data_IF_790730894192
#
_entry.id   IF_790730894192
#
_cell.length_a   1.000
_cell.length_b   1.000
_cell.length_c   1.000
_cell.angle_alpha   90.00
_cell.angle_beta   90.00
_cell.angle_gamma   90.00
#
_symmetry.space_group_name_H-M   'P 1'
#
loop_
_entity.id
_entity.type
_entity.pdbx_description
1 polymer ?
#
# COMPACT_ATOMS: atom_id res chain seq x y z
N UNK A 1 20.35 -8.00 -14.79
CA UNK A 1 19.16 -6.54 -15.34
C UNK A 1 20.16 -5.09 -15.12
N UNK A 2 20.26 -4.59 -15.59
CA UNK A 2 21.39 -3.46 -15.19
C UNK A 2 20.39 -2.28 -14.66
N UNK A 3 20.94 -1.38 -13.72
CA UNK A 3 20.47 -0.12 -12.93
C UNK A 3 20.25 1.18 -13.94
N UNK A 4 21.33 1.27 -15.17
CA UNK A 4 21.37 2.57 -15.92
C UNK A 4 20.19 2.26 -16.42
N UNK A 5 19.59 0.74 -16.85
CA UNK A 5 18.07 0.67 -17.44
C UNK A 5 17.00 1.15 -16.57
N UNK A 6 16.86 1.68 -15.11
CA UNK A 6 16.27 2.34 -14.44
C UNK A 6 15.67 3.85 -14.99
N UNK A 7 14.92 4.18 -15.22
CA UNK A 7 14.37 5.76 -15.08
C UNK A 7 13.78 5.89 -13.90
N UNK A 8 13.82 6.68 -13.14
CA UNK A 8 13.16 7.43 -11.97
C UNK A 8 12.29 8.26 -12.44
N UNK A 9 10.71 7.76 -12.02
CA UNK A 9 9.48 8.25 -12.30
C UNK A 9 9.07 8.90 -11.00
N UNK A 10 9.33 8.41 -9.72
CA UNK A 10 9.01 9.24 -8.54
C UNK A 10 10.66 9.32 -7.81
N UNK A 11 11.09 10.48 -7.27
CA UNK A 11 12.35 10.28 -6.42
C UNK A 11 12.26 10.27 -5.19
N UNK A 12 13.30 9.85 -3.99
CA UNK A 12 13.43 9.69 -2.89
C UNK A 12 12.37 11.19 -2.31
N UNK A 13 13.40 12.06 -2.73
CA UNK A 13 12.57 13.48 -2.07
C UNK A 13 11.37 13.59 -1.91
N UNK A 14 10.88 13.34 -3.58
CA UNK A 14 9.17 13.54 -3.80
C UNK A 14 8.52 12.60 -2.54
N UNK A 15 8.71 11.84 -2.80
CA UNK A 15 8.41 10.32 -2.15
C UNK A 15 8.62 10.92 -0.30
N UNK A 16 9.75 11.45 -0.01
CA UNK A 16 9.15 11.69 1.35
C UNK A 16 8.66 12.93 1.62
N UNK A 17 8.81 14.00 0.67
CA UNK A 17 7.85 15.26 0.97
C UNK A 17 6.10 14.63 0.94
N UNK A 18 5.46 13.67 -0.17
CA UNK A 18 4.60 13.09 0.01
C UNK A 18 3.98 12.65 1.16
N UNK A 19 4.77 11.76 1.74
CA UNK A 19 4.78 10.62 2.92
C UNK A 19 4.64 11.85 4.52
N UNK A 20 5.05 13.19 4.27
CA UNK A 20 4.69 14.00 5.51
C UNK A 20 3.47 15.02 5.45
N UNK A 21 2.53 14.67 4.00
CA UNK A 21 2.11 15.19 3.55
C UNK A 21 0.54 14.50 3.98
N UNK A 22 0.85 13.00 3.86
CA UNK A 22 0.20 12.17 4.02
C UNK A 22 0.09 11.67 5.36
N UNK A 23 0.97 11.90 6.24
CA UNK A 23 0.56 11.63 8.00
C UNK A 23 0.17 12.74 8.26
N UNK A 24 0.09 13.92 7.25
CA UNK A 24 -0.43 15.18 8.22
C UNK A 24 -1.88 14.99 7.58
N UNK A 25 -2.07 14.21 7.01
CA UNK A 25 -3.74 14.64 5.95
C UNK A 25 -4.64 13.49 6.91
N UNK A 26 -3.56 12.27 7.57
CA UNK A 26 -3.67 10.88 8.47
C UNK A 26 -4.25 11.55 10.31
N UNK A 27 -3.23 12.14 10.74
CA UNK A 27 -3.23 13.16 11.41
C UNK A 27 -4.25 14.03 12.30
N UNK A 28 -5.13 14.56 10.86
CA UNK A 28 -5.96 15.75 10.92
C UNK A 28 -7.07 15.01 10.87
N UNK A 29 -7.36 13.92 10.67
CA UNK A 29 -8.70 13.16 10.53
C UNK A 29 -8.94 12.55 12.40
N UNK A 30 -7.76 12.75 13.12
CA UNK A 30 -8.20 12.33 14.67
C UNK A 30 -8.85 10.62 14.50
N UNK A 31 -8.34 10.01 14.20
CA UNK A 31 -8.70 8.53 14.34
C UNK A 31 -8.11 7.76 15.72
N UNK A 32 -9.67 6.81 15.88
CA UNK A 32 -9.30 6.90 17.54
C UNK A 32 -8.56 5.13 17.16
N UNK A 33 -7.90 5.24 18.30
CA UNK A 33 -7.35 3.66 18.57
C UNK A 33 -6.59 2.99 17.24
N UNK A 34 -5.83 4.11 16.06
CA UNK A 34 -5.35 3.83 15.03
C UNK A 34 -4.41 2.63 14.64
N UNK A 35 -5.10 1.58 13.94
CA UNK A 35 -4.30 0.36 13.56
C UNK A 35 -3.59 0.32 12.17
N UNK A 36 -2.76 0.73 11.95
CA UNK A 36 -1.42 0.51 10.61
C UNK A 36 -1.51 -0.56 10.15
N UNK A 37 -2.37 -1.35 9.38
CA UNK A 37 -1.81 -2.82 8.59
C UNK A 37 -1.46 -2.37 7.06
N UNK A 38 -0.03 -3.01 6.78
CA UNK A 38 0.71 -3.16 5.76
C UNK A 38 0.35 -4.49 5.01
N UNK A 39 -0.08 -4.40 3.73
CA UNK A 39 -0.32 -5.56 2.90
C UNK A 39 1.22 -5.69 2.65
N UNK A 40 1.73 -6.94 2.85
CA UNK A 40 3.33 -7.47 2.13
C UNK A 40 2.73 -7.86 0.85
N UNK A 41 3.70 -7.85 0.25
CA UNK A 41 5.56 -7.74 0.34
C UNK A 41 5.44 -6.52 -0.10
N UNK A 42 4.96 -5.58 -1.49
CA UNK A 42 5.28 -4.42 -1.53
C UNK A 42 5.34 -3.20 -1.32
N UNK A 43 4.37 -3.06 -0.05
CA UNK A 43 4.39 -1.83 0.56
C UNK A 43 5.53 -1.49 2.10
N UNK A 44 6.16 -2.66 2.17
CA UNK A 44 7.30 -2.78 3.32
C UNK A 44 7.78 -1.60 3.73
N UNK A 45 8.32 -1.17 2.13
CA UNK A 45 9.47 0.00 2.72
C UNK A 45 8.71 1.14 2.90
N UNK A 46 7.53 1.44 1.87
CA UNK A 46 6.45 2.81 2.46
C UNK A 46 5.73 2.67 3.50
N UNK A 47 5.47 1.42 3.89
CA UNK A 47 4.83 1.45 5.28
C UNK A 47 5.92 2.24 6.49
N UNK A 48 7.26 1.40 6.50
CA UNK A 48 8.05 1.87 7.52
C UNK A 48 8.03 3.11 7.40
N UNK A 49 8.55 4.35 6.17
CA UNK A 49 8.45 5.36 6.29
C UNK A 49 7.20 6.25 6.65
N UNK A 50 6.32 5.63 6.49
CA UNK A 50 4.81 6.50 6.76
C UNK A 50 4.78 6.35 8.05
N UNK A 51 4.88 5.45 8.93
CA UNK A 51 4.61 5.37 10.21
C UNK A 51 5.83 6.71 11.00
N UNK A 52 6.97 6.33 10.31
CA UNK A 52 7.74 7.49 10.83
C UNK A 52 7.30 8.65 10.73
N UNK A 53 6.77 9.17 9.36
CA UNK A 53 6.32 10.26 9.12
C UNK A 53 5.08 10.58 9.87
N UNK A 54 4.03 9.53 10.36
CA UNK A 54 3.51 10.21 11.93
C UNK A 54 3.71 9.99 12.90
N UNK A 55 4.71 9.63 13.55
CA UNK A 55 5.75 9.95 14.76
C UNK A 55 6.10 11.22 14.66
N UNK A 56 6.63 11.31 13.47
CA UNK A 56 6.85 13.10 13.36
C UNK A 56 5.94 14.07 13.21
N UNK A 57 4.61 13.54 12.82
CA UNK A 57 2.89 14.24 12.87
C UNK A 57 2.52 13.98 14.28
N UNK A 58 3.20 13.33 15.06
CA UNK A 58 2.73 13.47 17.09
C UNK A 58 1.88 12.20 17.04
N UNK A 59 1.82 11.10 15.98
CA UNK A 59 1.03 9.85 16.01
C UNK A 59 1.63 8.80 16.12
N UNK A 60 1.39 8.10 17.11
CA UNK A 60 1.50 6.56 17.69
C UNK A 60 0.41 5.28 17.17
N UNK A 61 0.43 4.86 16.05
CA UNK A 61 -0.05 4.00 15.87
C UNK A 61 0.55 2.72 15.90
N UNK A 62 -0.50 1.79 16.93
CA UNK A 62 -0.53 -0.28 16.18
C UNK A 62 -0.01 -0.32 14.77
N UNK A 63 0.70 -1.34 14.19
CA UNK A 63 1.35 -1.63 13.16
C UNK A 63 1.50 -3.41 13.02
N UNK A 64 0.54 -3.59 12.13
CA UNK A 64 0.51 -5.04 11.43
C UNK A 64 0.18 -5.36 10.72
N UNK A 65 0.87 -6.82 10.19
CA UNK A 65 1.41 -7.01 8.73
C UNK A 65 0.45 -8.39 7.97
N UNK A 66 -0.38 -7.94 6.83
CA UNK A 66 -0.98 -8.87 6.32
C UNK A 66 -0.46 -9.32 5.19
N UNK A 67 -0.37 -11.02 4.74
CA UNK A 67 -0.08 -11.08 3.05
C UNK A 67 -1.23 -11.82 2.83
N UNK A 68 -1.45 -11.15 1.38
CA UNK A 68 -2.65 -11.29 0.94
C UNK A 68 -2.48 -12.12 -0.21
N UNK A 69 -2.49 -13.33 -1.12
CA UNK A 69 -2.59 -14.06 -2.60
C UNK A 69 -3.79 -13.92 -3.41
N UNK A 70 -3.40 -13.69 -4.79
CA UNK A 70 -4.41 -13.34 -5.84
C UNK A 70 -4.11 -14.90 -6.14
N UNK A 71 -5.66 -15.90 -6.26
CA UNK A 71 -4.76 -17.15 -6.48
C UNK A 71 -5.19 -17.18 -8.85
N UNK A 72 -3.92 -17.60 -9.05
CA UNK A 72 -3.85 -17.68 -10.37
C UNK A 72 -4.37 -18.99 -11.12
N UNK A 73 -5.44 -19.38 -11.11
CA UNK A 73 -5.73 -20.80 -11.76
C UNK A 73 -4.92 -20.67 -13.30
N UNK A 74 -4.28 -21.33 -14.06
CA UNK A 74 -3.42 -21.20 -15.44
C UNK A 74 -3.15 -19.72 -15.69
N UNK A 75 -3.43 -19.49 -16.58
CA UNK A 75 -3.10 -18.07 -17.34
C UNK A 75 -4.03 -17.00 -17.28
N UNK A 76 -5.40 -17.47 -16.16
CA UNK A 76 -6.23 -16.31 -15.83
C UNK A 76 -6.50 -16.25 -14.41
N UNK A 77 -6.38 -14.74 -14.12
CA UNK A 77 -6.72 -14.72 -12.50
C UNK A 77 -8.30 -15.35 -12.65
N UNK A 78 -8.46 -15.62 -11.59
CA UNK A 78 -10.00 -15.91 -10.96
C UNK A 78 -10.59 -14.78 -9.99
N UNK A 79 -10.06 -14.32 -9.55
CA UNK A 79 -10.09 -12.97 -9.19
C UNK A 79 -10.15 -13.50 -7.62
N UNK A 80 -10.28 -14.55 -7.28
CA UNK A 80 -10.33 -14.76 -5.53
C UNK A 80 -8.79 -14.37 -5.12
N UNK A 81 -9.01 -14.06 -3.76
CA UNK A 81 -7.84 -13.38 -3.17
C UNK A 81 -8.43 -13.91 -1.73
N UNK A 82 -7.04 -14.82 -0.91
CA UNK A 82 -7.03 -15.45 0.33
C UNK A 82 -5.93 -14.53 1.28
N UNK A 83 -6.14 -14.90 2.17
CA UNK A 83 -5.48 -14.10 3.08
C UNK A 83 -4.22 -15.71 3.50
N UNK A 84 -3.19 -15.50 3.47
CA UNK A 84 -1.73 -15.95 3.56
C UNK A 84 -1.28 -15.78 5.13
N UNK A 85 -1.23 -14.87 5.39
CA UNK A 85 -0.56 -14.27 6.93
C UNK A 85 -1.72 -13.38 7.30
N UNK A 86 -2.21 -13.79 8.57
CA UNK A 86 -3.06 -13.13 9.24
C UNK A 86 -2.59 -12.24 10.42
N UNK A 87 -3.31 -11.00 10.72
CA UNK A 87 -2.95 -9.84 11.69
C UNK A 87 -3.64 -10.68 13.00
N UNK A 88 -2.58 -10.56 14.13
CA UNK A 88 -2.83 -10.88 15.44
C UNK A 88 -3.97 -9.76 16.50
N UNK A 89 -3.68 -8.53 16.22
CA UNK A 89 -4.40 -7.65 17.16
C UNK A 89 -5.61 -7.39 16.58
N UNK A 90 -7.02 -7.24 17.27
CA UNK A 90 -8.20 -7.13 17.15
C UNK A 90 -8.50 -5.80 16.80
N UNK A 91 -9.51 -5.86 15.37
CA UNK A 91 -9.79 -4.49 15.03
C UNK A 91 -11.18 -3.54 15.46
N UNK A 92 -11.83 -4.70 16.50
CA UNK A 92 -13.13 -4.28 16.39
C UNK A 92 -12.87 -2.90 17.39
N UNK A 93 -14.07 -2.18 16.99
CA UNK A 93 -13.80 -0.76 17.17
C UNK A 93 -13.29 0.71 16.65
N UNK A 94 -11.83 -0.36 16.42
CA UNK A 94 -10.67 0.47 15.93
C UNK A 94 -10.69 1.18 14.48
N UNK A 95 -10.22 2.21 14.31
CA UNK A 95 -9.98 2.48 13.15
C UNK A 95 -8.89 2.16 12.35
N UNK A 96 -8.79 1.60 11.02
CA UNK A 96 -8.03 1.22 10.53
C UNK A 96 -7.15 1.37 9.52
N UNK A 97 -5.77 1.97 9.05
CA UNK A 97 -5.19 2.31 7.92
C UNK A 97 -4.58 1.14 7.19
N UNK A 98 -5.10 0.92 6.05
CA UNK A 98 -4.73 -0.30 4.80
C UNK A 98 -3.92 0.16 4.19
N UNK A 99 -2.67 -0.19 4.17
CA UNK A 99 -1.21 0.24 3.85
C UNK A 99 -1.04 -0.74 2.92
N UNK A 100 -1.53 -0.18 1.31
CA UNK A 100 -0.30 -0.83 0.16
C UNK A 100 0.40 -0.58 -1.13
N UNK A 101 1.17 -0.74 -1.75
CA UNK A 101 2.35 -0.08 -2.85
C UNK A 101 1.30 0.20 -3.75
N UNK A 102 0.61 -0.18 -4.80
CA UNK A 102 0.17 0.05 -5.82
C UNK A 102 -1.31 -0.56 -6.00
N UNK A 103 -2.00 0.47 -5.98
CA UNK A 103 -3.79 0.45 -6.53
C UNK A 103 -4.04 0.21 -8.09
N UNK A 104 -3.86 -0.97 -8.55
CA UNK A 104 -4.20 -1.30 -9.81
C UNK A 104 -5.93 -2.14 -10.07
N UNK A 105 -5.95 -3.23 -9.85
CA UNK A 105 -7.74 -3.77 -9.93
C UNK A 105 -8.66 -3.50 -8.89
N UNK A 106 -7.94 -3.38 -7.58
CA UNK A 106 -8.44 -3.13 -6.47
C UNK A 106 -9.31 -4.50 -6.06
N UNK A 107 -9.13 -5.55 -6.24
CA UNK A 107 -9.31 -6.52 -5.64
C UNK A 107 -8.80 -6.90 -4.29
N UNK A 108 -7.51 -6.89 -4.21
CA UNK A 108 -6.81 -7.31 -2.94
C UNK A 108 -7.46 -6.42 -1.74
N UNK A 109 -7.43 -4.90 -2.06
CA UNK A 109 -7.66 -3.64 -1.16
C UNK A 109 -9.30 -3.99 -0.65
N UNK A 110 -9.84 -3.87 -1.79
CA UNK A 110 -11.26 -4.25 -1.68
C UNK A 110 -11.40 -5.74 -0.40
N UNK A 111 -11.04 -6.42 -0.64
CA UNK A 111 -11.18 -7.92 -0.06
C UNK A 111 -10.63 -8.00 1.59
N UNK A 112 -9.29 -7.29 1.86
CA UNK A 112 -8.82 -6.88 2.90
C UNK A 112 -9.97 -5.82 3.69
N UNK A 113 -10.42 -5.03 2.92
CA UNK A 113 -11.39 -3.99 3.46
C UNK A 113 -12.46 -4.84 4.17
N UNK A 114 -13.10 -5.31 2.83
CA UNK A 114 -14.43 -6.11 3.37
C UNK A 114 -14.32 -6.72 4.63
N UNK A 115 -13.11 -7.78 4.72
CA UNK A 115 -12.43 -8.49 5.93
C UNK A 115 -12.63 -7.58 7.11
N UNK A 116 -11.72 -6.59 7.03
CA UNK A 116 -11.19 -6.04 8.46
C UNK A 116 -13.43 -5.33 8.81
N UNK A 117 -13.86 -4.89 7.88
CA UNK A 117 -15.15 -4.40 8.38
C UNK A 117 -15.94 -5.45 9.06
N UNK A 118 -15.93 -6.52 7.78
CA UNK A 118 -16.85 -7.90 8.86
C UNK A 118 -16.27 -8.31 10.33
N UNK A 119 -14.95 -8.57 10.55
CA UNK A 119 -13.81 -8.30 11.85
C UNK A 119 -14.87 -6.90 12.87
N UNK A 120 -15.76 -6.30 12.88
CA UNK A 120 -16.02 -5.04 13.54
C UNK A 120 -15.30 -3.99 13.54
N UNK A 121 -14.25 -3.92 12.59
CA UNK A 121 -13.44 -2.06 12.58
C UNK A 121 -14.41 -1.12 12.70
N UNK A 122 -14.16 -0.18 13.31
CA UNK A 122 -15.15 0.97 13.34
C UNK A 122 -15.10 1.80 11.85
N UNK A 123 -13.65 1.66 11.27
CA UNK A 123 -13.46 2.28 9.98
C UNK A 123 -12.42 1.54 9.34
N UNK A 124 -12.45 1.89 8.17
CA UNK A 124 -11.18 1.10 7.18
C UNK A 124 -11.20 2.11 5.76
N UNK A 125 -10.01 2.86 6.15
CA UNK A 125 -9.48 3.77 5.45
C UNK A 125 -8.33 3.17 4.58
N UNK A 126 -7.81 3.51 2.96
CA UNK A 126 -6.94 2.98 2.29
C UNK A 126 -5.94 3.75 1.94
N UNK A 127 -4.73 3.57 2.35
CA UNK A 127 -3.74 4.83 1.99
C UNK A 127 -2.62 3.17 0.71
N UNK A 128 -2.23 4.43 -0.41
CA UNK A 128 -1.65 3.66 -1.31
C UNK A 128 -0.09 4.39 -1.92
N UNK A 129 0.66 4.10 -2.43
CA UNK A 129 2.07 4.54 -2.98
C UNK A 129 1.32 5.13 -4.61
N UNK A 130 1.02 4.38 -4.85
CA UNK A 130 0.49 4.66 -6.35
C UNK A 130 -0.83 3.73 -6.78
N UNK A 131 -1.33 5.02 -7.34
CA UNK A 131 -2.55 4.74 -8.17
C UNK A 131 -2.43 4.16 -9.06
N UNK A 132 -2.93 2.89 -10.06
CA UNK A 132 -3.05 3.29 -11.63
C UNK A 132 -4.80 3.09 -11.79
N UNK A 133 -5.59 4.18 -12.19
CA UNK A 133 -6.85 4.53 -12.40
C UNK A 133 -7.46 3.50 -13.78
N UNK A 134 -6.66 3.01 -14.62
CA UNK A 134 -7.03 2.59 -15.82
C UNK A 134 -7.31 1.01 -15.55
N UNK A 135 -6.35 0.46 -14.68
CA UNK A 135 -6.96 -1.23 -14.31
C UNK A 135 -7.85 -1.28 -13.55
N UNK A 136 -8.75 -0.71 -13.15
CA UNK A 136 -9.88 -1.51 -11.67
C UNK A 136 -10.49 -2.00 -12.31
N UNK A 137 -10.51 -3.02 -11.63
CA UNK A 137 -11.85 -4.73 -12.15
C UNK A 137 -12.85 -4.73 -10.93
N UNK A 138 -13.14 -4.03 -9.74
CA UNK A 138 -13.98 -3.52 -8.92
C UNK A 138 -13.65 -2.10 -8.44
N UNK A 139 -15.04 -1.47 -8.27
CA UNK A 139 -15.11 0.12 -7.74
C UNK A 139 -14.40 -0.23 -5.93
N UNK A 140 -13.06 1.18 -6.15
CA UNK A 140 -12.83 1.17 -5.39
C UNK A 140 -11.87 2.66 -5.43
N UNK A 141 -12.31 3.45 -4.48
CA UNK A 141 -11.54 4.74 -4.30
C UNK A 141 -10.82 4.77 -3.13
N UNK A 142 -9.18 4.97 -3.30
CA UNK A 142 -8.64 4.86 -1.99
C UNK A 142 -8.49 6.14 -1.36
N UNK A 143 -8.77 6.37 -0.14
CA UNK A 143 -9.04 7.87 0.83
C UNK A 143 -7.59 8.42 0.82
N UNK A 144 -6.04 7.76 0.64
CA UNK A 144 -5.32 8.52 0.12
C UNK A 144 -3.93 7.82 -0.94
N UNK A 145 -3.79 8.73 -1.63
CA UNK A 145 -2.85 8.78 -2.77
C UNK A 145 -1.37 9.73 -2.73
N UNK A 146 -0.42 8.18 -2.69
CA UNK A 146 0.69 8.83 -2.96
C UNK A 146 1.07 9.97 -4.07
N UNK A 147 0.87 9.07 -5.35
CA UNK A 147 1.15 9.70 -6.85
C UNK A 147 0.00 8.65 -7.38
N UNK A 148 -0.63 9.53 -8.73
CA UNK A 148 -1.11 9.12 -9.66
C UNK A 148 0.42 8.25 -10.47
N UNK A 149 0.10 6.66 -10.80
CA UNK A 149 1.46 5.99 -11.93
C UNK A 149 0.88 6.40 -13.09
N UNK A 150 1.34 6.23 -14.44
CA UNK A 150 1.02 6.25 -16.04
C UNK A 150 0.67 4.38 -15.73
N UNK A 151 -0.08 3.40 -16.72
CA UNK A 151 0.23 2.16 -16.69
C UNK A 151 1.48 1.91 -17.26
N UNK A 152 2.76 1.74 -16.94
CA UNK A 152 3.80 1.35 -16.77
C UNK A 152 4.37 0.42 -15.88
N UNK A 153 4.88 -0.56 -16.16
CA UNK A 153 5.82 -1.84 -15.17
C UNK A 153 6.91 -0.89 -14.04
N UNK A 154 6.94 -0.93 -12.56
CA UNK A 154 7.39 0.19 -11.78
C UNK A 154 8.10 -0.91 -10.74
N UNK A 155 9.41 -0.56 -10.32
CA UNK A 155 10.44 -0.81 -9.46
C UNK A 155 10.93 -0.38 -8.65
N UNK A 156 11.22 -0.40 -7.19
CA UNK A 156 11.84 0.17 -5.97
C UNK A 156 11.04 0.68 -5.29
N UNK A 157 11.39 1.13 -4.11
CA UNK A 157 10.27 1.09 -2.74
C UNK A 157 9.81 0.62 -2.56
N UNK A 158 10.08 -1.00 -2.42
CA UNK A 158 9.54 -1.80 -2.48
C UNK A 158 9.23 -2.82 -3.01
N UNK A 159 9.03 -2.31 -4.48
CA UNK A 159 8.16 -3.31 -5.49
C UNK A 159 9.34 -3.77 -6.12
N UNK A 160 9.37 -5.29 -6.63
CA UNK A 160 10.33 -5.70 -7.49
C UNK A 160 9.91 -6.29 -8.76
N UNK A 161 10.60 -6.86 -9.11
CA UNK A 161 10.96 -7.59 -10.73
C UNK A 161 11.76 -9.02 -9.73
N UNK A 162 11.31 -9.97 -10.30
CA UNK A 162 11.88 -11.39 -9.91
C UNK A 162 12.66 -11.28 -8.59
N UNK A 163 12.12 -10.60 -7.71
CA UNK A 163 12.49 -10.73 -6.46
C UNK A 163 13.77 -9.66 -6.08
N UNK A 164 14.18 -8.76 -7.03
CA UNK A 164 14.93 -7.66 -6.88
C UNK A 164 14.73 -6.13 -7.20
N UNK A 165 15.49 -5.23 -6.96
CA UNK A 165 15.20 -3.99 -6.82
C UNK A 165 14.25 -2.88 -5.75
N UNK A 166 13.76 -3.86 -4.98
CA UNK A 166 13.00 -3.53 -3.83
C UNK A 166 13.97 -2.44 -2.94
N UNK A 167 14.91 -2.82 -3.21
CA UNK A 167 16.07 -1.71 -2.78
C UNK A 167 15.88 -0.35 -2.41
N UNK A 168 15.63 0.19 -4.29
CA UNK A 168 15.97 1.43 -4.38
C UNK A 168 15.01 2.11 -3.49
N UNK A 169 15.56 3.64 -3.62
CA UNK A 169 15.43 4.73 -2.70
C UNK A 169 14.07 5.13 -3.63
N UNK A 170 13.60 5.30 -4.74
CA UNK A 170 13.06 5.94 -5.63
C UNK A 170 12.02 4.93 -6.03
N UNK A 171 10.60 5.41 -7.00
CA UNK A 171 9.77 4.63 -7.61
C UNK A 171 10.64 4.72 -9.40
N UNK A 172 10.99 3.46 -9.81
CA UNK A 172 11.57 3.70 -11.14
C UNK A 172 10.59 2.95 -12.58
N UNK A 173 10.91 2.99 -13.82
CA UNK A 173 10.38 1.93 -15.20
C UNK A 173 11.94 1.80 -15.37
N UNK A 174 11.36 0.48 -15.96
CA UNK A 174 12.00 -0.76 -16.78
C UNK A 174 12.17 -0.18 -18.09
N UNK A 175 13.80 0.43 -18.56
CA UNK A 175 13.33 0.73 -19.83
C UNK A 175 13.79 -0.31 -20.95
N UNK A 176 13.29 -0.57 -21.90
CA UNK A 176 13.94 -1.47 -22.52
C UNK A 176 15.02 -1.95 -23.28
#
# INVERSE_FOLDING_TARGET
>A
MNRDKIRVLFSADQIAERQKAMAAEIAASHPERLLVIAVLKGSFVFAADLIRAMDAAGMAPEVEFMSLSSYLEGTVSTGTVRVVHDIESPVAGRDVLLVDDILESGRTLTYAKDLLMARGARSVKTCVLLEKPGKRAVHLIPDLVGFTCPDVFVVGYGMDVAHAWRQLPFVGVIED
#
